data_IF_177365711918
#
_entry.id   IF_177365711918
#
_cell.length_a   1.000
_cell.length_b   1.000
_cell.length_c   1.000
_cell.angle_alpha   90.00
_cell.angle_beta   90.00
_cell.angle_gamma   90.00
#
_symmetry.space_group_name_H-M   'P 1'
#
loop_
_entity.id
_entity.type
_entity.pdbx_description
1 polymer ?
#
# COMPACT_ATOMS: atom_id res chain seq x y z
N UNK A 1 5.04 1.59 44.51
CA UNK A 1 5.75 1.87 43.38
C UNK A 1 7.02 1.61 42.47
N UNK A 2 8.44 1.13 43.06
CA UNK A 2 9.14 0.52 42.41
C UNK A 2 8.98 -1.17 41.22
N UNK A 3 8.14 -1.72 42.02
CA UNK A 3 7.60 -2.97 41.63
C UNK A 3 6.48 -2.40 40.59
N UNK A 4 5.63 -1.42 40.55
CA UNK A 4 5.23 -0.61 39.08
C UNK A 4 5.94 -0.65 37.88
N UNK A 5 6.78 0.11 38.07
CA UNK A 5 7.86 0.84 37.06
C UNK A 5 8.62 -0.30 36.52
N UNK A 6 9.22 -1.18 37.78
CA UNK A 6 10.07 -2.74 36.78
C UNK A 6 8.65 -3.11 36.12
N UNK A 7 7.58 -3.53 36.70
CA UNK A 7 6.72 -4.26 35.78
C UNK A 7 6.51 -3.23 34.05
N UNK A 8 6.83 -1.91 34.41
CA UNK A 8 5.99 -1.47 32.89
C UNK A 8 7.20 -1.04 32.12
N UNK A 9 8.18 -1.00 32.69
CA UNK A 9 9.78 -1.20 31.72
C UNK A 9 9.64 -2.22 31.50
N UNK A 10 9.85 -3.65 32.05
CA UNK A 10 9.28 -5.07 31.23
C UNK A 10 8.34 -5.45 30.11
N UNK A 11 7.42 -4.74 30.64
CA UNK A 11 6.15 -5.15 29.58
C UNK A 11 6.70 -3.81 28.24
N UNK A 12 7.10 -2.61 28.57
CA UNK A 12 7.25 -2.16 27.18
C UNK A 12 8.66 -2.77 26.49
N UNK A 13 9.18 -2.96 27.24
CA UNK A 13 10.89 -4.13 26.53
C UNK A 13 10.40 -5.28 25.58
N UNK A 14 9.00 -5.87 26.14
CA UNK A 14 8.86 -7.45 26.02
C UNK A 14 8.02 -6.16 24.41
N UNK A 15 6.97 -5.87 24.68
CA UNK A 15 6.03 -5.46 23.33
C UNK A 15 6.70 -4.69 22.25
N UNK A 16 7.73 -3.74 22.61
CA UNK A 16 8.26 -3.09 21.74
C UNK A 16 9.35 -4.11 20.95
N UNK A 17 10.27 -5.25 21.73
CA UNK A 17 10.44 -6.38 21.07
C UNK A 17 9.83 -7.54 20.08
N UNK A 18 8.50 -7.10 20.40
CA UNK A 18 7.44 -7.83 20.02
C UNK A 18 6.82 -7.10 18.39
N UNK A 19 6.83 -5.93 18.31
CA UNK A 19 7.01 -5.27 16.87
C UNK A 19 7.99 -5.29 15.84
N UNK A 20 9.03 -4.97 17.07
CA UNK A 20 10.93 -5.67 16.03
C UNK A 20 10.28 -6.24 15.13
N UNK A 21 10.06 -7.87 15.86
CA UNK A 21 9.61 -9.01 14.96
C UNK A 21 8.37 -9.17 14.13
N UNK A 22 7.59 -8.51 15.01
CA UNK A 22 6.29 -8.17 13.74
C UNK A 22 6.53 -7.46 12.37
N UNK A 23 7.44 -6.44 12.03
CA UNK A 23 7.91 -5.95 11.19
C UNK A 23 8.82 -6.92 10.28
N UNK A 24 9.91 -7.07 11.50
CA UNK A 24 10.93 -7.94 10.37
C UNK A 24 10.29 -9.44 10.18
N UNK A 25 9.09 -10.08 10.82
CA UNK A 25 8.70 -10.97 9.78
C UNK A 25 7.91 -10.42 8.72
N UNK A 26 6.95 -9.04 8.62
CA UNK A 26 6.32 -8.91 7.55
C UNK A 26 7.33 -8.12 6.29
N UNK A 27 8.43 -7.68 6.85
CA UNK A 27 9.42 -7.09 5.51
C UNK A 27 9.89 -8.94 5.17
N UNK A 28 10.53 -9.77 5.57
CA UNK A 28 11.13 -11.16 5.15
C UNK A 28 10.10 -11.66 4.17
N UNK A 29 8.41 -11.93 4.65
CA UNK A 29 7.39 -11.91 3.75
C UNK A 29 7.54 -10.85 2.30
N UNK A 30 8.40 -10.50 2.33
CA UNK A 30 8.21 -9.22 1.42
C UNK A 30 6.69 -8.55 0.77
N UNK A 31 6.21 -7.92 2.03
CA UNK A 31 4.60 -7.76 1.45
C UNK A 31 4.56 -6.72 0.94
N UNK A 32 5.94 -6.00 1.02
CA UNK A 32 5.78 -4.31 0.15
C UNK A 32 6.04 -4.67 -1.55
N UNK A 33 6.93 -5.95 -1.68
CA UNK A 33 6.89 -6.23 -3.04
C UNK A 33 5.84 -6.45 -3.63
N UNK A 34 5.13 -7.35 -3.41
CA UNK A 34 4.19 -7.80 -3.80
C UNK A 34 3.21 -7.05 -4.55
N UNK A 35 3.54 -8.10 -5.97
CA UNK A 35 3.04 -7.00 -7.19
C UNK A 35 1.77 -6.30 -7.71
N UNK A 36 1.29 -5.47 -7.86
CA UNK A 36 -0.28 -4.86 -8.23
C UNK A 36 -0.52 -5.42 -9.82
N UNK A 37 0.22 -6.52 -10.20
CA UNK A 37 -0.04 -6.88 -11.28
C UNK A 37 -1.27 -7.30 -11.65
N UNK A 38 -2.32 -7.13 -12.18
CA UNK A 38 -3.49 -8.12 -12.78
C UNK A 38 -3.39 -9.12 -12.11
N UNK A 39 -3.33 -9.72 -11.00
CA UNK A 39 -3.69 -10.96 -10.38
C UNK A 39 -5.10 -11.69 -9.84
N UNK A 40 -5.70 -12.98 -10.67
CA UNK A 40 -7.03 -13.34 -10.78
C UNK A 40 -7.09 -14.12 -9.50
N UNK A 41 -8.78 -13.69 -9.03
CA UNK A 41 -8.64 -14.35 -8.48
C UNK A 41 -8.49 -15.08 -6.49
N UNK A 42 -7.88 -16.16 -6.25
CA UNK A 42 -7.29 -16.25 -5.06
C UNK A 42 -5.96 -15.73 -4.69
N UNK A 43 -5.48 -15.45 -5.97
CA UNK A 43 -3.98 -15.03 -5.66
C UNK A 43 -4.64 -13.33 -4.89
N UNK A 44 -5.08 -12.53 -5.68
CA UNK A 44 -5.09 -11.21 -5.04
C UNK A 44 -6.06 -11.36 -3.95
N UNK A 45 -6.89 -11.75 -3.32
CA UNK A 45 -7.62 -11.78 -2.20
C UNK A 45 -6.54 -12.26 -0.49
N UNK A 46 -5.82 -13.70 -1.53
CA UNK A 46 -4.58 -13.67 -0.16
C UNK A 46 -3.87 -12.71 0.19
N UNK A 47 -3.10 -12.10 -1.04
CA UNK A 47 -2.42 -10.76 -0.81
C UNK A 47 -3.26 -9.70 -0.11
N UNK A 48 -4.17 -9.47 -0.84
CA UNK A 48 -5.57 -8.48 0.52
C UNK A 48 -5.26 -8.64 1.70
N UNK A 49 -5.82 -10.12 2.09
CA UNK A 49 -5.66 -10.82 3.74
C UNK A 49 -4.45 -10.30 4.31
N UNK A 50 -3.24 -10.84 3.72
CA UNK A 50 -1.67 -10.90 4.34
C UNK A 50 -1.81 -9.11 4.76
N UNK A 51 -1.91 -8.52 3.68
CA UNK A 51 -1.80 -6.94 4.18
C UNK A 51 -2.83 -6.37 5.49
N UNK A 52 -3.66 -6.70 5.18
CA UNK A 52 -4.58 -6.48 6.08
C UNK A 52 -4.37 -7.19 7.79
N UNK A 53 -3.66 -8.49 7.65
CA UNK A 53 -3.56 -9.14 8.63
C UNK A 53 -2.22 -8.17 9.23
N UNK A 54 -0.83 -8.09 8.48
CA UNK A 54 0.02 -7.19 8.61
C UNK A 54 -0.33 -6.00 9.47
N UNK A 55 -0.88 -5.16 8.67
CA UNK A 55 -1.46 -3.66 9.21
C UNK A 55 -1.80 -3.93 10.40
N UNK A 56 -3.14 -4.47 10.34
CA UNK A 56 -3.94 -5.31 11.95
C UNK A 56 -2.83 -5.45 13.26
N UNK A 57 -1.83 -6.32 12.94
CA UNK A 57 -0.93 -6.72 13.84
C UNK A 57 0.04 -5.63 14.29
N UNK A 58 0.53 -4.71 13.49
CA UNK A 58 1.29 -3.69 13.56
C UNK A 58 0.27 -2.38 14.16
N UNK A 59 -1.08 -1.95 13.68
CA UNK A 59 -1.26 -1.47 14.69
C UNK A 59 -1.96 -1.50 15.92
N UNK A 60 -2.77 -2.90 16.44
CA UNK A 60 -2.50 -3.57 17.60
C UNK A 60 -1.05 -3.31 19.08
N UNK A 61 -0.35 -3.52 18.03
CA UNK A 61 1.58 -3.62 18.83
C UNK A 61 1.48 -2.71 19.32
N UNK A 62 1.70 -1.09 18.12
CA UNK A 62 1.74 0.21 18.36
C UNK A 62 0.99 0.96 19.29
N UNK A 63 -0.85 0.42 19.26
CA UNK A 63 -1.40 0.78 20.28
C UNK A 63 -0.83 0.49 21.91
N UNK A 64 -0.79 -0.88 21.82
CA UNK A 64 -0.35 -1.31 23.21
C UNK A 64 0.84 -0.85 23.79
N UNK A 65 2.02 -0.25 22.59
CA UNK A 65 3.38 0.79 23.15
C UNK A 65 2.83 2.19 23.83
N UNK A 66 2.13 2.42 22.76
CA UNK A 66 1.39 3.60 23.33
C UNK A 66 0.60 4.08 24.80
N UNK A 67 -0.41 2.97 24.95
CA UNK A 67 -1.25 3.16 26.34
C UNK A 67 0.39 2.32 27.23
N UNK A 68 1.08 1.37 27.12
CA UNK A 68 2.14 1.27 27.98
C UNK A 68 3.17 2.32 28.60
N UNK A 69 3.35 3.24 27.51
CA UNK A 69 4.28 4.56 27.72
C UNK A 69 2.96 5.97 28.64
N UNK A 70 1.91 6.04 28.01
CA UNK A 70 1.19 6.51 28.84
C UNK A 70 1.35 6.33 30.39
N UNK A 71 0.77 4.56 30.72
CA UNK A 71 0.82 4.42 31.66
C UNK A 71 2.15 4.61 32.55
N UNK A 72 3.37 4.01 32.35
CA UNK A 72 4.73 4.41 32.73
C UNK A 72 4.87 6.37 32.69
N UNK A 73 4.77 7.06 32.04
CA UNK A 73 4.57 8.34 32.17
C UNK A 73 3.77 8.72 33.39
N UNK A 74 2.73 8.04 33.32
CA UNK A 74 1.85 8.55 34.72
C UNK A 74 2.12 8.11 35.91
N UNK A 75 3.17 6.85 36.24
CA UNK A 75 3.76 5.97 37.14
C UNK A 75 4.73 6.74 37.59
N UNK A 76 5.66 7.44 37.11
CA UNK A 76 6.53 8.43 37.15
C UNK A 76 6.33 9.30 37.49
N UNK A 77 5.14 10.21 37.10
CA UNK A 77 5.12 11.55 37.46
C UNK A 77 3.86 11.55 38.67
N UNK A 78 3.73 10.55 39.55
CA UNK A 78 2.86 10.09 40.45
C UNK A 78 4.22 10.00 41.45
N UNK A 79 5.08 9.66 41.21
CA UNK A 79 6.52 9.58 42.40
C UNK A 79 6.34 11.25 43.20
N UNK A 80 6.51 11.54 44.17
CA UNK A 80 6.95 12.60 45.36
C UNK A 80 8.06 12.92 44.54
N UNK A 81 8.83 12.15 44.68
CA UNK A 81 10.34 12.54 44.74
C UNK A 81 10.67 11.40 43.28
N UNK A 82 10.87 11.91 42.09
CA UNK A 82 11.57 11.00 40.65
C UNK A 82 13.35 10.53 41.40
N UNK A 83 13.58 9.50 40.98
CA UNK A 83 15.20 10.11 41.58
C UNK A 83 15.60 9.99 39.44
N UNK A 84 17.30 10.68 40.07
CA UNK A 84 17.85 10.26 38.38
C UNK A 84 17.94 8.94 37.68
N UNK A 85 18.15 8.30 38.41
CA UNK A 85 18.23 6.80 38.20
C UNK A 85 16.64 6.65 37.66
N UNK A 86 15.86 6.72 38.19
CA UNK A 86 14.07 6.12 36.86
C UNK A 86 13.94 7.58 36.04
N UNK A 87 14.44 8.70 36.21
CA UNK A 87 14.63 9.67 35.24
C UNK A 87 14.83 9.30 34.04
N UNK A 88 16.39 8.92 33.84
CA UNK A 88 17.42 8.21 33.15
C UNK A 88 16.40 7.16 32.41
N UNK A 89 15.94 6.14 33.51
CA UNK A 89 15.70 5.13 33.14
C UNK A 89 14.35 5.37 31.92
N UNK A 90 13.32 6.32 32.62
CA UNK A 90 12.29 6.46 31.89
C UNK A 90 12.56 6.98 30.38
N UNK A 91 13.82 8.12 30.25
CA UNK A 91 14.24 8.72 28.76
C UNK A 91 14.66 7.21 28.26
N UNK A 92 15.12 6.58 28.19
CA UNK A 92 15.78 5.50 28.09
C UNK A 92 14.69 4.22 27.35
N UNK A 93 14.15 3.97 27.86
CA UNK A 93 13.05 3.02 27.73
C UNK A 93 11.81 3.84 26.48
N UNK A 94 11.64 5.36 26.96
CA UNK A 94 10.45 6.02 26.09
C UNK A 94 11.36 6.45 24.79
N UNK A 95 12.43 6.69 24.79
CA UNK A 95 13.19 6.87 23.35
C UNK A 95 13.03 5.75 22.51
N UNK A 96 13.56 4.49 23.46
CA UNK A 96 13.43 3.44 22.29
C UNK A 96 12.35 2.78 22.29
N UNK A 97 11.21 2.96 22.80
CA UNK A 97 9.34 2.57 21.85
C UNK A 97 9.69 3.71 21.35
N UNK A 98 9.84 4.95 21.22
CA UNK A 98 9.14 5.97 19.85
C UNK A 98 10.09 5.81 19.11
N UNK A 99 11.10 5.08 18.60
CA UNK A 99 11.91 4.61 17.53
C UNK A 99 11.55 3.50 16.46
N UNK A 100 10.87 3.01 17.43
CA UNK A 100 10.19 1.52 16.95
C UNK A 100 8.90 1.74 16.58
N UNK A 101 8.51 2.25 17.09
CA UNK A 101 6.87 2.93 17.13
C UNK A 101 7.08 4.10 15.11
N UNK A 102 8.00 4.33 15.50
CA UNK A 102 8.49 5.38 14.11
C UNK A 102 8.65 4.11 12.84
N UNK A 103 9.88 3.71 13.33
CA UNK A 103 9.96 2.32 12.16
C UNK A 103 8.19 2.01 11.64
N UNK A 104 7.53 1.64 12.87
CA UNK A 104 6.32 0.72 12.80
C UNK A 104 5.25 1.51 11.61
N UNK A 105 5.62 3.15 12.26
CA UNK A 105 4.69 3.94 11.19
C UNK A 105 5.01 4.19 10.02
N UNK A 106 6.29 3.90 9.70
CA UNK A 106 6.71 3.99 8.41
C UNK A 106 6.63 3.16 7.63
N UNK A 107 6.67 1.81 7.98
CA UNK A 107 6.44 0.51 7.52
C UNK A 107 4.56 0.35 7.06
N UNK A 108 4.11 0.89 8.46
CA UNK A 108 2.57 0.69 7.92
C UNK A 108 1.92 1.63 6.95
N UNK A 109 2.51 2.83 6.63
CA UNK A 109 2.26 3.46 5.67
C UNK A 109 2.50 3.06 4.03
N UNK A 110 3.45 2.31 4.26
CA UNK A 110 4.12 1.61 2.89
C UNK A 110 3.00 0.56 3.07
N UNK A 111 3.07 -0.46 3.20
CA UNK A 111 1.68 -1.46 3.45
C UNK A 111 0.38 -1.27 3.22
N UNK A 112 -0.44 0.07 4.16
CA UNK A 112 -1.66 1.03 3.57
C UNK A 112 -1.28 1.07 2.11
N UNK A 113 -0.70 2.08 1.87
CA UNK A 113 -0.35 2.17 -0.03
C UNK A 113 -0.38 1.14 -0.88
N UNK A 114 0.20 0.07 -0.74
CA UNK A 114 0.04 -1.22 -1.43
C UNK A 114 -1.35 -1.73 -1.43
N UNK A 115 -2.15 -2.00 -0.08
CA UNK A 115 -3.21 -2.50 -0.20
C UNK A 115 -4.21 -1.66 -1.12
N UNK A 116 -3.82 -0.30 -1.00
CA UNK A 116 -4.97 0.86 -2.21
C UNK A 116 -4.58 0.29 -3.06
N UNK A 117 -3.23 0.16 -3.60
CA UNK A 117 -2.93 0.06 -5.10
C UNK A 117 -3.97 -1.48 -5.33
N UNK A 118 -3.66 -2.19 -4.74
CA UNK A 118 -4.59 -3.58 -4.81
C UNK A 118 -6.13 -3.31 -4.76
N UNK A 119 -6.87 -2.69 -4.04
CA UNK A 119 -8.12 -2.58 -4.42
C UNK A 119 -8.58 -1.67 -5.42
N UNK A 120 -7.24 -0.77 -6.03
CA UNK A 120 -7.58 0.28 -7.27
C UNK A 120 -7.45 -0.81 -8.50
N UNK A 121 -7.03 -1.79 -8.44
CA UNK A 121 -7.19 -2.48 -9.67
C UNK A 121 -7.92 -4.14 -9.60
N UNK A 122 -8.19 -3.97 -8.68
CA UNK A 122 -9.88 -5.00 -8.39
C UNK A 122 -11.09 -4.37 -8.88
N UNK A 123 -11.31 -2.82 -8.92
CA UNK A 123 -12.35 -2.34 -9.45
C UNK A 123 -12.40 -1.73 -10.44
N UNK A 124 -10.86 -1.89 -11.69
CA UNK A 124 -11.18 -1.40 -12.97
C UNK A 124 -10.93 -3.31 -13.25
N UNK A 125 -11.38 -4.15 -13.67
CA UNK A 125 -11.33 -5.23 -14.70
C UNK A 125 -11.02 -4.15 -15.96
N UNK A 126 -10.22 -4.60 -16.56
CA UNK A 126 -9.35 -4.07 -17.87
C UNK A 126 -10.89 -3.87 -18.70
N UNK A 127 -11.33 -2.25 -18.90
CA UNK A 127 -12.20 -2.43 -20.32
C UNK A 127 -11.82 -2.69 -21.15
N UNK A 128 -12.66 -4.16 -21.40
CA UNK A 128 -12.76 -4.74 -22.65
C UNK A 128 -12.78 -3.57 -23.40
N UNK A 129 -11.40 -3.60 -24.73
CA UNK A 129 -11.50 -2.64 -26.08
C UNK A 129 -11.76 -4.23 -26.66
N UNK A 130 -13.16 -4.82 -26.60
CA UNK A 130 -13.89 -5.44 -27.83
C UNK A 130 -13.65 -4.61 -29.12
N UNK A 131 -12.29 -5.48 -29.74
CA UNK A 131 -12.47 -4.90 -31.03
C UNK A 131 -14.03 -5.76 -31.80
N UNK A 132 -14.99 -4.88 -32.81
CA UNK A 132 -15.50 -5.49 -33.43
C UNK A 132 -15.15 -5.75 -34.91
N UNK A 133 -15.33 -7.13 -35.02
CA UNK A 133 -14.78 -7.37 -36.81
C UNK A 133 -15.34 -6.59 -37.79
N UNK A 134 -15.12 -6.37 -38.90
CA UNK A 134 -15.43 -6.52 -40.22
C UNK A 134 -16.62 -5.49 -40.36
N UNK A 135 -16.71 -4.76 -41.65
CA UNK A 135 -17.47 -4.39 -42.62
C UNK A 135 -16.28 -3.96 -43.92
N UNK A 136 -16.42 -5.37 -45.11
CA UNK A 136 -16.24 -4.55 -46.16
C UNK A 136 -17.41 -3.88 -46.82
N UNK A 137 -17.31 -2.79 -47.35
CA UNK A 137 -18.59 -1.39 -48.16
C UNK A 137 -17.85 -1.35 -48.65
N UNK A 138 -18.10 -2.31 -50.15
CA UNK A 138 -18.42 -1.66 -51.47
C UNK A 138 -19.39 -0.40 -51.53
N UNK A 139 -18.69 0.52 -52.21
CA UNK A 139 -19.82 1.82 -52.35
C UNK A 139 -19.29 2.08 -54.11
N UNK A 140 -19.64 1.73 -54.93
CA UNK A 140 -20.39 1.92 -55.49
C UNK A 140 -20.84 3.32 -55.73
N UNK A 141 -20.53 4.49 -56.30
CA UNK A 141 -20.70 5.66 -56.77
C UNK A 141 -20.88 6.02 -58.09
N UNK A 142 -21.81 5.40 -58.36
CA UNK A 142 -22.56 5.54 -60.32
C UNK A 142 -23.02 7.17 -59.56
N UNK A 143 -22.09 8.70 -60.54
CA UNK A 143 -22.85 9.32 -60.98
C UNK A 143 -22.83 10.18 -62.43
N UNK A 144 -24.10 10.06 -62.93
CA UNK A 144 -24.01 10.18 -64.46
C UNK A 144 -23.54 11.46 -64.17
N UNK A 145 -23.07 12.11 -65.19
CA UNK A 145 -22.69 13.17 -65.99
C UNK A 145 -22.08 13.16 -67.38
N UNK A 146 -23.14 12.87 -68.19
CA UNK A 146 -23.16 13.06 -69.69
C UNK A 146 -22.81 14.54 -69.97
N UNK A 147 -21.91 15.04 -71.07
CA UNK A 147 -22.25 15.87 -72.25
C UNK A 147 -20.80 15.23 -73.02
N UNK A 148 -21.63 14.97 -74.13
CA UNK A 148 -20.36 14.57 -75.88
C UNK A 148 -20.15 15.66 -75.96
N UNK A 149 -18.74 15.97 -77.01
CA UNK A 149 -19.06 16.47 -78.19
C UNK A 149 -17.48 16.50 -78.88
N UNK A 150 -17.79 15.61 -80.00
CA UNK A 150 -17.23 15.41 -80.83
C UNK A 150 -15.85 15.11 -81.09
N UNK A 151 -15.53 14.18 -81.81
CA UNK A 151 -14.40 13.08 -82.93
C UNK A 151 -14.19 14.87 -83.70
N UNK A 152 -12.88 14.43 -84.36
CA UNK A 152 -12.60 15.09 -85.53
C UNK A 152 -11.21 14.68 -86.03
N UNK A 153 -10.25 13.59 -86.32
CA UNK A 153 -9.26 13.60 -87.21
C UNK A 153 -7.97 14.29 -86.67
N UNK A 154 -6.98 13.54 -87.02
CA UNK A 154 -5.97 14.16 -88.47
C UNK A 154 -5.14 12.64 -88.45
N UNK A 155 -4.72 12.19 -89.27
CA UNK A 155 -4.15 11.12 -90.46
C UNK A 155 -2.38 11.73 -90.48
N UNK A 156 -2.01 11.17 -91.43
CA UNK A 156 -0.53 11.26 -91.18
C UNK A 156 -0.26 11.83 -92.75
N UNK A 157 1.02 12.26 -92.85
CA UNK A 157 1.76 12.80 -93.86
C UNK A 157 2.11 13.87 -94.40
N UNK A 158 3.03 14.72 -94.15
CA UNK A 158 4.48 15.26 -95.10
C UNK A 158 5.62 14.97 -94.81
#
# INVERSE_FOLDING_TARGET
>A
MAMRLGTSKRLLTRYTKKLEAIIKHLKDEELETLTATPQEGEVLRNNLRQLNEGIGAINASTAKIEQLLREYATDISSLEDVSPEEKSSFEEYSAKAEEVLATAFDYGVLLQSRRQAYSSCATHPASSVAYPPAEETTAQAQGICTMEEKDSTNDMAK
#
